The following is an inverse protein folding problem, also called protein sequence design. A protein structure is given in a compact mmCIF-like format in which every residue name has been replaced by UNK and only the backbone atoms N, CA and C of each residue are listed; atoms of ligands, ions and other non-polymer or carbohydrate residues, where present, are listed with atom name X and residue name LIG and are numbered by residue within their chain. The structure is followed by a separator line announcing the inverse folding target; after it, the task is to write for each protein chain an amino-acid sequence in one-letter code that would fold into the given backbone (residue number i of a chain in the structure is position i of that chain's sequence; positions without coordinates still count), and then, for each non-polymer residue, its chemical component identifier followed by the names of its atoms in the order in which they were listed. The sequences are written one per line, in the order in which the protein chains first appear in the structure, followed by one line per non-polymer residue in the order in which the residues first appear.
data_IF_752295673072
#
_entry.id   IF_752295673072
#
_cell.length_a   1.000
_cell.length_b   1.000
_cell.length_c   1.000
_cell.angle_alpha   90.00
_cell.angle_beta   90.00
_cell.angle_gamma   90.00
#
_symmetry.space_group_name_H-M   'P 1'
#
loop_
_entity.id
_entity.type
_entity.pdbx_description
1 polymer ?
#
# COMPACT_ATOMS: atom_id res chain seq x y z
N UNK A 1 -16.17 -7.40 34.19
CA UNK A 1 -16.72 -6.62 32.98
C UNK A 1 -16.52 -4.70 33.45
N UNK A 2 -16.51 -4.71 34.61
CA UNK A 2 -16.74 -3.39 35.39
C UNK A 2 -15.49 -2.14 35.12
N UNK A 3 -14.12 -3.04 35.10
CA UNK A 3 -12.76 -1.79 35.11
C UNK A 3 -12.84 -1.17 33.94
N UNK A 4 -12.72 -1.50 32.89
CA UNK A 4 -13.05 -1.04 31.50
C UNK A 4 -14.08 -0.17 31.13
N UNK A 5 -15.25 -0.41 31.77
CA UNK A 5 -16.27 0.60 31.31
C UNK A 5 -16.03 2.31 32.20
N UNK A 6 -15.68 1.85 33.52
CA UNK A 6 -15.14 3.07 34.42
C UNK A 6 -13.87 3.76 33.72
N UNK A 7 -12.77 3.07 33.52
CA UNK A 7 -12.14 3.81 32.31
C UNK A 7 -12.28 4.64 31.41
N UNK A 8 -12.91 3.91 30.48
CA UNK A 8 -13.85 4.61 29.38
C UNK A 8 -14.58 5.71 29.69
N UNK A 9 -15.14 5.73 30.70
CA UNK A 9 -16.45 6.56 31.13
C UNK A 9 -15.25 7.81 31.59
N UNK A 10 -14.34 7.53 32.34
CA UNK A 10 -13.32 8.53 33.66
C UNK A 10 -12.70 9.02 32.22
N UNK A 11 -12.47 8.55 30.82
CA UNK A 11 -11.21 9.19 29.32
C UNK A 11 -12.53 9.79 29.24
N UNK A 12 -13.47 9.54 28.73
CA UNK A 12 -14.55 10.46 27.94
C UNK A 12 -14.90 11.45 28.67
N UNK A 13 -15.38 11.51 29.91
CA UNK A 13 -15.70 13.02 30.69
C UNK A 13 -14.38 14.00 30.56
N UNK A 14 -13.39 13.52 30.28
CA UNK A 14 -12.37 13.84 30.14
C UNK A 14 -11.73 14.86 29.16
N UNK A 15 -12.23 14.44 27.89
CA UNK A 15 -11.57 14.55 26.96
C UNK A 15 -12.60 14.75 25.71
N UNK A 16 -13.85 14.08 25.41
CA UNK A 16 -14.98 14.29 25.34
C UNK A 16 -14.96 16.00 24.85
N UNK A 17 -14.82 17.01 25.87
CA UNK A 17 -14.73 18.26 25.00
C UNK A 17 -13.76 18.77 24.54
N UNK A 18 -12.71 18.00 24.24
CA UNK A 18 -11.76 18.84 23.59
C UNK A 18 -11.56 18.12 22.46
N UNK A 19 -12.07 17.09 21.96
CA UNK A 19 -11.93 15.99 21.02
C UNK A 19 -13.34 16.43 19.59
N UNK A 20 -14.46 16.41 20.64
CA UNK A 20 -15.73 16.50 19.84
C UNK A 20 -16.56 17.68 19.76
N UNK A 21 -15.54 18.79 19.98
CA UNK A 21 -16.12 20.24 19.44
C UNK A 21 -16.44 20.34 18.41
N UNK A 22 -17.01 21.21 17.72
CA UNK A 22 -17.46 21.39 16.06
C UNK A 22 -16.32 21.41 15.23
N UNK A 23 -15.09 22.33 15.45
CA UNK A 23 -13.91 23.13 14.93
C UNK A 23 -12.91 21.74 15.01
N UNK A 24 -12.78 20.95 15.44
CA UNK A 24 -11.84 19.85 15.79
C UNK A 24 -12.23 18.55 14.95
N UNK A 25 -13.77 18.49 15.00
CA UNK A 25 -14.04 17.48 14.15
C UNK A 25 -14.50 18.00 12.88
N UNK A 26 -14.40 19.36 12.32
CA UNK A 26 -13.94 19.61 11.10
C UNK A 26 -12.80 19.17 10.43
N UNK A 27 -11.89 19.85 11.66
CA UNK A 27 -10.14 19.54 10.96
C UNK A 27 -9.68 18.39 10.99
N UNK A 28 -10.46 17.13 11.66
CA UNK A 28 -9.71 15.88 11.54
C UNK A 28 -10.63 15.57 10.12
N UNK A 29 -12.14 15.54 9.97
CA UNK A 29 -12.56 15.58 8.67
C UNK A 29 -11.88 15.96 7.74
N UNK A 30 -11.36 17.35 7.59
CA UNK A 30 -10.90 17.84 6.45
C UNK A 30 -9.30 16.67 6.26
N UNK A 31 -8.38 16.93 7.52
CA UNK A 31 -7.28 16.26 7.74
C UNK A 31 -7.20 14.86 6.86
N UNK A 32 -8.26 13.73 7.27
CA UNK A 32 -8.68 12.79 6.71
C UNK A 32 -8.82 12.49 5.47
N UNK A 33 -9.51 13.26 5.06
CA UNK A 33 -11.06 13.34 4.17
C UNK A 33 -12.35 12.15 4.85
N UNK A 34 -12.54 12.29 5.38
CA UNK A 34 -13.37 11.68 6.17
C UNK A 34 -14.95 12.42 6.42
N UNK A 35 -15.88 12.07 6.72
CA UNK A 35 -17.07 12.55 6.74
C UNK A 35 -17.87 12.45 8.26
N UNK A 36 -17.94 13.98 8.57
CA UNK A 36 -18.21 14.56 9.93
C UNK A 36 -18.85 13.43 10.81
N UNK A 37 -19.63 13.03 10.41
CA UNK A 37 -20.81 11.79 11.08
C UNK A 37 -19.78 10.56 11.19
N UNK A 38 -18.43 10.68 10.77
CA UNK A 38 -17.52 9.12 11.12
C UNK A 38 -16.81 9.59 12.29
N UNK A 39 -16.27 10.42 11.94
CA UNK A 39 -15.51 11.37 13.41
C UNK A 39 -15.89 10.81 14.94
N UNK A 40 -17.36 11.05 15.46
CA UNK A 40 -17.85 11.14 16.24
C UNK A 40 -18.00 9.41 16.49
N UNK A 41 -18.63 8.43 15.38
CA UNK A 41 -17.93 7.01 15.72
C UNK A 41 -16.34 6.54 15.67
N UNK A 42 -15.46 7.06 15.03
CA UNK A 42 -13.96 6.78 15.71
C UNK A 42 -13.14 6.88 16.86
N UNK A 43 -14.05 8.60 17.41
CA UNK A 43 -14.15 8.59 18.96
C UNK A 43 -14.70 7.45 19.60
N UNK A 44 -15.34 7.28 19.72
CA UNK A 44 -16.30 5.59 20.04
C UNK A 44 -15.40 4.49 20.22
N UNK A 45 -14.76 4.23 19.28
CA UNK A 45 -14.17 3.23 18.93
C UNK A 45 -12.84 3.35 19.38
N UNK A 46 -11.91 4.47 19.18
CA UNK A 46 -10.69 4.76 19.81
C UNK A 46 -11.27 4.81 21.17
N UNK A 47 -11.85 5.26 22.12
CA UNK A 47 -12.20 5.51 23.44
C UNK A 47 -12.15 4.06 24.11
N UNK A 48 -12.95 3.06 23.26
CA UNK A 48 -13.06 1.48 23.84
C UNK A 48 -11.90 1.31 24.10
N UNK A 49 -10.50 1.65 22.72
CA UNK A 49 -9.54 0.22 22.66
C UNK A 49 -8.69 1.04 23.61
N UNK A 50 -7.89 2.68 23.95
CA UNK A 50 -7.70 3.14 24.51
C UNK A 50 -8.08 2.51 26.25
N UNK A 51 -9.03 2.28 26.52
CA UNK A 51 -9.36 1.93 27.85
C UNK A 51 -9.23 0.02 27.93
N UNK A 52 -9.10 0.08 27.23
CA UNK A 52 -8.48 -1.62 26.89
C UNK A 52 -7.67 -2.03 26.88
N UNK A 53 -6.49 -1.20 26.49
CA UNK A 53 -5.06 -1.38 26.00
C UNK A 53 -4.35 -1.78 27.51
N UNK A 54 -3.74 -2.82 27.56
CA UNK A 54 -3.11 -3.37 28.66
C UNK A 54 -1.85 -2.34 29.13
N UNK A 55 -1.23 -1.86 28.02
CA UNK A 55 -0.46 -0.67 28.39
C UNK A 55 -0.91 0.55 28.74
N UNK A 56 -0.55 0.94 30.11
CA UNK A 56 -0.94 2.69 30.53
C UNK A 56 -0.39 3.61 29.70
N UNK A 57 0.38 3.20 29.22
CA UNK A 57 1.00 4.62 28.15
C UNK A 57 0.18 4.82 26.89
N UNK A 58 -0.39 3.91 26.88
CA UNK A 58 -1.00 4.80 25.88
C UNK A 58 -2.32 5.29 26.49
N UNK A 59 -3.09 5.09 27.30
CA UNK A 59 -4.13 5.52 28.00
C UNK A 59 -3.63 7.11 28.27
N UNK A 60 -2.02 7.49 29.15
CA UNK A 60 -1.54 8.13 29.56
C UNK A 60 -1.59 9.18 28.49
N UNK A 61 -0.82 8.85 27.24
CA UNK A 61 -0.54 9.89 26.22
C UNK A 61 -2.11 10.32 25.57
N UNK A 62 -2.93 9.60 25.43
CA UNK A 62 -4.49 9.77 25.35
C UNK A 62 -5.01 10.58 25.90
N UNK A 63 -4.42 10.70 27.32
CA UNK A 63 -5.10 11.96 28.27
C UNK A 63 -4.61 13.22 28.50
N UNK A 64 -2.74 13.22 27.92
CA UNK A 64 -2.11 13.85 27.94
C UNK A 64 -1.82 15.26 26.69
N UNK A 65 -2.24 14.48 25.83
CA UNK A 65 -2.28 14.91 24.27
C UNK A 65 -3.57 14.03 23.28
N UNK A 66 -4.86 14.17 23.48
CA UNK A 66 -5.69 13.51 23.40
C UNK A 66 -6.10 14.08 21.82
N UNK A 67 -5.84 15.03 21.34
CA UNK A 67 -6.38 15.32 19.85
C UNK A 67 -5.54 14.96 18.64
N UNK A 68 -4.10 14.74 19.00
CA UNK A 68 -2.75 14.47 18.25
C UNK A 68 -2.96 12.63 18.49
N UNK A 69 -3.03 12.23 19.70
CA UNK A 69 -3.59 10.86 19.80
C UNK A 69 -4.41 9.83 18.96
N UNK A 70 -5.92 11.25 18.98
CA UNK A 70 -7.10 10.97 18.05
C UNK A 70 -6.50 10.51 16.33
N UNK A 71 -6.08 11.44 16.34
CA UNK A 71 -5.55 11.98 14.33
C UNK A 71 -4.76 10.74 14.49
N UNK A 72 -3.48 10.58 14.87
CA UNK A 72 -3.11 9.44 14.40
C UNK A 72 -3.88 8.12 14.14
N UNK A 73 -4.44 7.80 15.38
CA UNK A 73 -5.23 6.78 15.33
C UNK A 73 -6.67 6.99 14.19
N UNK A 74 -7.10 7.79 13.88
CA UNK A 74 -7.71 8.04 12.84
C UNK A 74 -7.29 8.15 11.79
N UNK A 75 -5.68 8.23 11.79
CA UNK A 75 -5.26 8.10 10.17
C UNK A 75 -4.64 6.31 9.67
N UNK A 76 -4.44 5.65 11.10
CA UNK A 76 -4.34 4.27 10.93
C UNK A 76 -5.37 3.63 10.53
N UNK A 77 -6.60 4.11 11.34
CA UNK A 77 -8.16 3.54 11.25
C UNK A 77 -8.28 3.56 9.87
N UNK A 78 -8.30 4.75 9.35
CA UNK A 78 -8.54 5.09 7.69
C UNK A 78 -7.66 4.54 6.86
N UNK A 79 -6.19 4.20 7.09
CA UNK A 79 -5.72 3.06 6.34
C UNK A 79 -5.93 1.46 6.49
N UNK A 80 -6.87 1.57 7.63
CA UNK A 80 -7.39 -0.27 7.75
C UNK A 80 -8.58 0.18 7.68
N UNK A 81 -8.95 0.46 6.74
CA UNK A 81 -10.56 0.12 6.65
C UNK A 81 -11.36 -0.58 6.75
N UNK A 82 -10.77 -2.10 7.24
CA UNK A 82 -11.84 -2.82 7.58
C UNK A 82 -11.14 -3.68 8.97
N UNK A 83 -10.45 -3.00 9.82
CA UNK A 83 -9.99 -2.79 11.18
C UNK A 83 -10.72 -3.32 12.39
N UNK A 84 -10.71 -4.77 13.05
CA UNK A 84 -11.03 -5.36 13.77
C UNK A 84 -10.55 -5.10 15.23
N UNK A 85 -11.06 -4.25 16.10
CA UNK A 85 -10.90 -3.93 17.14
C UNK A 85 -10.35 -4.72 18.06
N UNK A 86 -9.65 -4.77 19.26
CA UNK A 86 -9.14 -5.82 20.36
C UNK A 86 -10.25 -5.80 21.59
N UNK A 87 -11.10 -4.80 21.65
CA UNK A 87 -12.36 -5.34 22.13
C UNK A 87 -13.79 -6.39 21.53
N UNK A 88 -13.41 -6.27 20.52
CA UNK A 88 -14.62 -7.26 18.96
C UNK A 88 -13.71 -8.41 19.65
N UNK A 89 -12.42 -8.03 19.13
CA UNK A 89 -11.86 -9.75 19.40
C UNK A 89 -12.48 -10.63 20.96
N UNK A 90 -11.84 -9.62 22.30
CA UNK A 90 -12.16 -10.29 23.23
C UNK A 90 -13.97 -10.59 23.43
N UNK A 91 -14.64 -10.05 22.82
CA UNK A 91 -16.09 -10.73 22.90
C UNK A 91 -15.93 -11.88 21.91
N UNK A 92 -15.38 -11.59 20.93
CA UNK A 92 -15.26 -13.43 20.40
C UNK A 92 -14.62 -14.21 21.25
N UNK A 93 -13.39 -14.34 21.34
CA UNK A 93 -12.54 -15.59 22.63
C UNK A 93 -13.81 -15.51 23.98
N UNK A 94 -14.49 -14.68 24.03
CA UNK A 94 -15.21 -15.49 25.15
C UNK A 94 -16.49 -16.34 25.04
N UNK A 95 -17.01 -16.07 23.59
CA UNK A 95 -17.55 -17.17 23.03
C UNK A 95 -17.34 -18.48 22.09
N UNK A 96 -16.34 -18.06 21.57
CA UNK A 96 -16.13 -19.31 20.66
C UNK A 96 -14.38 -19.71 20.99
N UNK A 97 -13.65 -19.62 22.27
CA UNK A 97 -12.28 -19.97 22.81
C UNK A 97 -11.32 -19.25 21.77
N UNK A 98 -10.26 -18.61 22.38
CA UNK A 98 -8.75 -17.96 22.25
C UNK A 98 -8.96 -18.41 20.47
N UNK A 99 -8.72 -19.85 20.78
CA UNK A 99 -8.06 -20.25 19.28
C UNK A 99 -8.42 -20.15 17.90
N UNK A 100 -10.13 -20.25 18.38
CA UNK A 100 -10.77 -19.90 17.44
C UNK A 100 -11.60 -18.45 16.69
N UNK A 101 -11.20 -17.88 17.84
CA UNK A 101 -11.25 -16.13 17.39
C UNK A 101 -9.90 -15.69 16.94
N UNK A 102 -8.83 -16.24 17.38
CA UNK A 102 -7.43 -16.04 16.34
C UNK A 102 -7.50 -16.29 14.70
N UNK A 103 -8.29 -17.83 14.77
CA UNK A 103 -8.33 -18.30 13.11
C UNK A 103 -9.24 -17.49 12.49
N UNK A 104 -10.21 -16.97 13.10
CA UNK A 104 -11.25 -16.01 12.54
C UNK A 104 -10.56 -14.85 12.43
N UNK A 105 -9.87 -13.95 13.44
CA UNK A 105 -9.33 -12.52 13.04
C UNK A 105 -7.99 -12.27 11.94
N UNK A 106 -7.18 -13.37 12.12
CA UNK A 106 -6.13 -13.86 11.69
C UNK A 106 -6.14 -13.96 9.99
N UNK A 107 -6.91 -15.23 10.06
CA UNK A 107 -6.93 -16.20 8.43
C UNK A 107 -8.40 -15.23 7.79
N UNK A 108 -9.68 -15.45 8.52
CA UNK A 108 -10.97 -15.90 7.95
C UNK A 108 -11.25 -14.70 7.42
N UNK A 109 -10.98 -13.90 8.48
CA UNK A 109 -11.67 -12.08 7.89
C UNK A 109 -11.01 -11.52 7.01
N UNK A 110 -9.55 -11.58 7.28
CA UNK A 110 -8.70 -11.32 5.86
C UNK A 110 -9.55 -11.99 4.73
N UNK A 111 -9.30 -13.26 4.86
CA UNK A 111 -9.70 -13.78 3.31
C UNK A 111 -11.09 -13.59 3.00
N UNK A 112 -12.40 -13.44 3.86
CA UNK A 112 -13.39 -12.81 3.37
C UNK A 112 -13.53 -11.28 2.99
N UNK A 113 -12.78 -10.47 3.48
CA UNK A 113 -12.75 -9.42 2.94
C UNK A 113 -12.05 -9.07 1.70
N UNK A 114 -10.72 -10.33 1.34
CA UNK A 114 -10.05 -10.45 -0.01
C UNK A 114 -11.35 -11.08 -1.24
N UNK A 115 -11.82 -12.14 -0.52
CA UNK A 115 -13.36 -12.90 -1.34
C UNK A 115 -14.17 -11.63 -1.86
N UNK A 116 -14.65 -11.06 -1.09
CA UNK A 116 -15.48 -9.72 -1.13
C UNK A 116 -14.89 -8.67 -2.50
N UNK A 117 -13.77 -8.19 -2.13
CA UNK A 117 -13.08 -7.52 -3.32
C UNK A 117 -12.80 -8.16 -4.53
N UNK A 118 -12.44 -9.64 -4.52
CA UNK A 118 -12.78 -10.00 -5.75
C UNK A 118 -13.81 -10.27 -6.36
N UNK A 119 -14.71 -10.71 -5.82
CA UNK A 119 -16.15 -10.60 -6.35
C UNK A 119 -16.95 -9.35 -6.79
N UNK A 120 -16.18 -8.31 -6.28
CA UNK A 120 -16.38 -6.79 -7.07
C UNK A 120 -16.04 -6.86 -8.87
N UNK A 121 -15.30 -7.42 -9.38
CA UNK A 121 -15.30 -8.12 -10.66
C UNK A 121 -15.88 -9.29 -11.22
N UNK A 122 -17.15 -9.57 -10.68
CA UNK A 122 -17.98 -10.78 -11.24
C UNK A 122 -18.62 -10.28 -12.07
N UNK A 123 -18.77 -10.93 -12.92
CA UNK A 123 -19.33 -10.53 -14.62
C UNK A 123 -21.04 -10.87 -13.94
N UNK A 124 -21.32 -11.48 -12.36
CA UNK A 124 -22.68 -11.71 -12.21
C UNK A 124 -22.80 -10.25 -11.70
N UNK A 125 -23.52 -9.52 -11.92
CA UNK A 125 -24.04 -8.07 -11.34
C UNK A 125 -24.81 -8.13 -9.95
N UNK A 126 -25.53 -9.12 -9.36
CA UNK A 126 -26.00 -9.21 -8.35
C UNK A 126 -25.05 -9.43 -7.10
N UNK A 127 -23.98 -10.60 -7.56
CA UNK A 127 -22.84 -10.86 -6.67
C UNK A 127 -21.81 -9.98 -6.57
N UNK A 128 -21.48 -9.34 -7.46
CA UNK A 128 -20.56 -7.72 -7.65
C UNK A 128 -21.08 -6.83 -6.52
N UNK A 129 -22.23 -6.55 -6.91
CA UNK A 129 -23.62 -5.72 -5.96
C UNK A 129 -23.46 -5.55 -4.33
N UNK A 130 -23.46 -7.63 -3.88
CA UNK A 130 -23.61 -8.14 -2.89
C UNK A 130 -22.36 -7.95 -1.92
N UNK A 131 -21.36 -8.02 -2.75
CA UNK A 131 -19.93 -7.74 -2.27
C UNK A 131 -19.49 -6.17 -2.45
N UNK A 132 -20.09 -5.11 -3.02
CA UNK A 132 -19.61 -4.07 -2.67
C UNK A 132 -20.82 -3.45 -1.25
N UNK A 133 -22.41 -4.07 -1.55
CA UNK A 133 -23.01 -3.89 -0.22
C UNK A 133 -22.15 -4.48 1.54
N UNK A 134 -21.34 -5.49 0.81
CA UNK A 134 -20.50 -6.12 1.92
C UNK A 134 -19.52 -5.10 2.72
N UNK A 135 -18.67 -4.95 1.70
CA UNK A 135 -17.63 -4.11 1.90
C UNK A 135 -17.87 -2.95 2.21
N UNK A 136 -18.68 -1.88 1.82
CA UNK A 136 -19.45 -0.60 2.71
C UNK A 136 -19.76 -0.95 3.91
N UNK A 137 -20.16 -2.07 4.42
CA UNK A 137 -21.19 -2.45 6.10
C UNK A 137 -19.90 -2.78 6.53
N UNK A 138 -18.90 -3.26 6.21
CA UNK A 138 -18.03 -3.72 6.76
C UNK A 138 -16.66 -2.60 7.14
N UNK A 139 -16.70 -1.75 6.26
CA UNK A 139 -16.06 -0.23 6.50
C UNK A 139 -16.83 0.37 7.88
N UNK A 140 -18.36 0.66 7.43
CA UNK A 140 -18.70 0.91 8.59
C UNK A 140 -19.25 0.87 9.86
N UNK A 141 -19.25 -0.37 9.97
CA UNK A 141 -19.46 -1.31 11.18
C UNK A 141 -18.77 -2.56 10.91
N UNK A 142 -18.07 -2.73 11.17
CA UNK A 142 -17.10 -3.67 10.97
C UNK A 142 -17.34 -4.81 12.41
N UNK A 143 -17.67 -4.50 13.46
CA UNK A 143 -18.02 -5.27 14.39
C UNK A 143 -19.14 -5.98 14.40
N UNK A 144 -20.25 -5.37 13.63
CA UNK A 144 -21.12 -6.28 13.15
C UNK A 144 -21.15 -7.22 12.49
N UNK A 145 -20.31 -6.66 11.35
CA UNK A 145 -20.27 -7.99 10.11
C UNK A 145 -18.81 -8.90 10.11
N UNK A 146 -18.04 -8.58 11.45
CA UNK A 146 -16.88 -9.34 11.46
C UNK A 146 -17.93 -10.41 12.68
N UNK A 147 -18.73 -9.85 13.55
CA UNK A 147 -19.54 -11.01 14.53
C UNK A 147 -20.31 -11.97 13.78
N UNK A 148 -21.25 -11.61 12.59
CA UNK A 148 -22.10 -12.32 11.77
C UNK A 148 -21.17 -13.72 10.83
N UNK A 149 -19.93 -13.17 10.28
CA UNK A 149 -19.34 -13.84 9.64
C UNK A 149 -18.13 -14.89 10.71
N UNK A 150 -18.50 -14.80 11.80
CA UNK A 150 -18.11 -15.57 12.75
C UNK A 150 -18.81 -16.98 13.37
N UNK A 151 -20.81 -16.26 13.70
CA UNK A 151 -21.26 -16.74 13.38
C UNK A 151 -21.50 -18.00 11.87
N UNK A 152 -21.73 -17.32 11.27
CA UNK A 152 -22.01 -18.24 9.97
C UNK A 152 -20.32 -18.56 9.93
N UNK A 153 -19.18 -18.94 10.52
CA UNK A 153 -18.07 -19.49 9.94
C UNK A 153 -18.46 -20.64 11.55
N UNK A 154 -19.07 -20.64 12.05
CA UNK A 154 -19.39 -21.63 13.52
C UNK A 154 -19.94 -23.10 13.09
N UNK A 155 -21.14 -21.94 12.35
CA UNK A 155 -22.29 -23.18 11.26
C UNK A 155 -21.70 -23.60 10.37
N UNK A 156 -20.83 -23.21 9.39
CA UNK A 156 -20.42 -23.59 8.38
C UNK A 156 -19.18 -24.72 8.70
N UNK A 157 -18.14 -24.24 9.79
CA UNK A 157 -17.27 -25.04 10.04
C UNK A 157 -17.74 -27.01 10.09
N UNK A 158 -19.40 -27.10 10.52
CA UNK A 158 -20.26 -28.36 10.29
C UNK A 158 -20.07 -28.61 9.37
N UNK A 159 -19.98 -28.14 8.15
CA UNK A 159 -19.99 -28.69 6.69
C UNK A 159 -18.86 -28.99 6.10
N UNK A 160 -18.76 -30.31 5.82
CA UNK A 160 -17.93 -31.19 5.19
C UNK A 160 -17.13 -30.70 4.38
N UNK A 161 -17.72 -29.95 3.69
CA UNK A 161 -17.49 -29.26 2.19
C UNK A 161 -16.73 -28.35 2.45
N UNK A 162 -17.11 -27.83 3.19
CA UNK A 162 -16.92 -26.38 3.61
C UNK A 162 -15.55 -26.13 4.33
N UNK A 163 -14.88 -27.37 5.19
CA UNK A 163 -13.79 -27.13 5.85
C UNK A 163 -12.72 -28.25 5.22
N UNK A 164 -13.10 -28.47 4.08
CA UNK A 164 -12.20 -29.63 3.63
C UNK A 164 -11.61 -28.52 2.23
N UNK A 165 -12.05 -27.40 2.05
CA UNK A 165 -12.02 -26.63 0.57
C UNK A 165 -10.44 -26.04 0.93
N UNK A 166 -9.87 -26.14 -0.18
CA UNK A 166 -8.47 -25.61 -0.40
C UNK A 166 -8.58 -24.21 -0.47
N UNK A 167 -9.98 -23.37 -0.92
CA UNK A 167 -9.74 -22.18 -0.51
C UNK A 167 -9.47 -21.99 1.03
N UNK A 168 -9.34 -22.18 1.64
CA UNK A 168 -9.49 -21.81 2.93
C UNK A 168 -7.46 -21.73 3.20
N UNK A 169 -6.74 -22.56 2.52
CA UNK A 169 -5.29 -22.07 2.66
C UNK A 169 -5.37 -20.86 1.72
N UNK A 170 -5.93 -20.41 0.82
CA UNK A 170 -5.13 -19.73 0.03
C UNK A 170 -5.15 -18.05 1.05
N UNK A 171 -3.88 -17.65 0.63
CA UNK A 171 -3.83 -16.27 1.36
C UNK A 171 -4.79 -15.10 0.55
N UNK A 172 -5.00 -13.65 1.15
CA UNK A 172 -5.81 -12.78 0.57
C UNK A 172 -5.51 -12.42 -0.66
N UNK A 173 -3.96 -12.46 -1.05
CA UNK A 173 -3.20 -11.83 -2.24
C UNK A 173 -3.56 -12.78 -3.57
N UNK A 174 -3.47 -13.95 -3.14
CA UNK A 174 -3.77 -15.34 -4.16
C UNK A 174 -5.49 -15.08 -4.24
N UNK A 175 -6.00 -15.08 -3.60
CA UNK A 175 -7.63 -14.81 -3.53
C UNK A 175 -8.18 -13.49 -4.49
N UNK A 176 -7.08 -12.61 -4.41
CA UNK A 176 -7.86 -11.12 -4.61
C UNK A 176 -7.08 -10.90 -6.13
N UNK A 177 -6.38 -11.86 -6.58
CA UNK A 177 -5.63 -11.91 -7.96
C UNK A 177 -5.84 -13.77 -8.94
N UNK A 178 -6.49 -14.13 -8.32
CA UNK A 178 -6.76 -15.34 -8.81
C UNK A 178 -7.70 -14.80 -9.89
N UNK A 179 -7.15 -15.78 -11.49
CA UNK A 179 -8.13 -15.30 -12.63
C UNK A 179 -9.78 -16.12 -12.62
N UNK A 180 -9.52 -16.84 -12.02
CA UNK A 180 -10.78 -17.45 -12.06
C UNK A 180 -11.41 -17.47 -10.60
N UNK A 181 -13.09 -17.40 -10.31
CA UNK A 181 -13.80 -17.67 -9.46
C UNK A 181 -14.28 -18.77 -9.39
N UNK A 182 -13.95 -19.26 -7.99
CA UNK A 182 -13.74 -20.51 -7.90
C UNK A 182 -15.34 -20.70 -7.68
N UNK A 183 -16.22 -22.51 -7.53
CA UNK A 183 -17.93 -22.59 -6.92
C UNK A 183 -18.23 -22.84 -5.56
N UNK A 184 -16.53 -22.33 -4.95
CA UNK A 184 -16.68 -21.89 -3.43
C UNK A 184 -17.74 -21.44 -2.89
N UNK A 185 -18.58 -21.13 -2.25
CA UNK A 185 -19.16 -19.95 -1.66
C UNK A 185 -18.80 -19.35 -0.29
N UNK A 186 -18.07 -18.06 -0.12
CA UNK A 186 -17.67 -17.22 0.98
C UNK A 186 -18.46 -16.89 1.82
N UNK A 187 -17.96 -16.66 2.63
CA UNK A 187 -19.27 -16.75 4.24
C UNK A 187 -19.45 -14.89 3.87
N UNK A 188 -18.99 -14.02 3.26
CA UNK A 188 -19.70 -12.85 2.74
C UNK A 188 -20.78 -13.19 1.82
N UNK A 189 -20.95 -13.98 1.53
CA UNK A 189 -21.91 -14.18 0.57
C UNK A 189 -23.17 -14.90 1.13
N UNK A 190 -22.82 -15.76 1.97
CA UNK A 190 -23.69 -15.76 3.26
C UNK A 190 -24.80 -15.15 3.78
N UNK A 191 -23.75 -13.83 4.54
CA UNK A 191 -23.93 -12.86 5.43
C UNK A 191 -24.63 -12.01 4.55
N UNK A 192 -24.44 -11.68 3.12
CA UNK A 192 -25.35 -10.43 2.15
C UNK A 192 -26.31 -11.28 1.97
N UNK A 193 -26.71 -12.50 1.77
CA UNK A 193 -27.89 -13.32 1.05
C UNK A 193 -28.44 -13.12 2.43
N UNK A 194 -28.07 -13.26 3.81
CA UNK A 194 -29.23 -13.48 4.98
C UNK A 194 -29.92 -11.82 5.27
N UNK A 195 -28.96 -10.64 4.91
CA UNK A 195 -29.09 -9.28 5.44
C UNK A 195 -29.54 -8.22 4.42
N UNK A 196 -29.05 -8.88 3.15
CA UNK A 196 -29.71 -7.67 2.07
C UNK A 196 -30.72 -8.11 1.60
N UNK A 197 -31.86 -9.05 1.60
CA UNK A 197 -32.55 -9.20 0.73
C UNK A 197 -33.37 -7.69 0.92
N UNK A 198 -33.99 -7.43 2.41
CA UNK A 198 -34.85 -6.09 1.80
C UNK A 198 -33.90 -5.06 1.03
N UNK A 199 -32.87 -4.62 0.78
CA UNK A 199 -31.75 -3.73 0.16
C UNK A 199 -32.04 -4.18 -1.31
N UNK A 200 -31.81 -4.92 -1.49
CA UNK A 200 -32.03 -5.54 -3.14
C UNK A 200 -33.18 -6.03 -3.42
N UNK A 201 -34.18 -6.18 -2.92
CA UNK A 201 -35.84 -6.12 -3.50
C UNK A 201 -36.42 -5.09 -3.73
N UNK A 202 -35.23 -3.83 -3.08
CA UNK A 202 -35.76 -2.44 -3.42
C UNK A 202 -35.47 -1.88 -4.82
N UNK A 203 -34.27 -3.10 -5.16
CA UNK A 203 -33.05 -2.02 -6.39
C UNK A 203 -34.08 -2.75 -7.81
N UNK A 204 -34.37 -2.33 -8.71
CA UNK A 204 -34.27 -2.63 -10.23
C UNK A 204 -32.57 -3.07 -10.70
N UNK A 205 -33.16 -3.83 -12.27
CA UNK A 205 -32.19 -4.17 -12.89
C UNK A 205 -30.61 -3.19 -13.27
N UNK A 206 -31.48 -1.99 -13.66
CA UNK A 206 -30.43 -0.68 -13.88
C UNK A 206 -29.33 -0.18 -12.67
N UNK A 207 -29.72 -0.21 -11.51
CA UNK A 207 -29.21 -0.36 -10.21
C UNK A 207 -28.66 -0.88 -10.21
N UNK A 208 -29.01 -1.81 -10.57
CA UNK A 208 -27.76 -3.13 -10.26
C UNK A 208 -26.61 -2.83 -10.69
N UNK A 209 -26.82 -2.72 -12.15
CA UNK A 209 -25.88 -2.20 -12.89
C UNK A 209 -24.93 -1.56 -12.49
N UNK A 210 -25.44 -0.10 -12.53
CA UNK A 210 -24.83 0.74 -11.55
C UNK A 210 -24.02 0.64 -10.48
N UNK A 211 -24.74 -0.09 -9.57
CA UNK A 211 -23.53 -0.79 -8.40
C UNK A 211 -22.91 -1.73 -8.76
N UNK A 212 -22.71 -2.74 -9.29
CA UNK A 212 -21.90 -3.51 -9.68
C UNK A 212 -20.61 -2.70 -10.51
N UNK A 213 -20.96 -1.57 -11.67
CA UNK A 213 -20.05 -0.77 -12.58
C UNK A 213 -19.43 -0.12 -11.48
N UNK A 214 -19.48 0.80 -10.60
CA UNK A 214 -18.95 1.13 -9.40
C UNK A 214 -18.13 0.48 -8.64
N UNK A 215 -18.51 -0.07 -8.11
CA UNK A 215 -17.99 -1.90 -7.30
C UNK A 215 -16.50 -2.28 -8.09
N UNK A 216 -16.40 -2.48 -9.55
CA UNK A 216 -15.67 -2.52 -10.54
C UNK A 216 -14.56 -1.80 -10.43
N UNK A 217 -15.10 -0.30 -10.41
CA UNK A 217 -14.15 0.60 -10.72
C UNK A 217 -13.23 0.96 -9.29
N UNK A 218 -13.70 0.86 -8.08
CA UNK A 218 -13.31 0.91 -6.79
C UNK A 218 -12.59 -0.17 -6.67
N UNK A 219 -12.86 -1.61 -7.20
CA UNK A 219 -11.17 -2.62 -6.75
C UNK A 219 -10.69 -2.17 -8.11
N UNK A 220 -11.17 -1.87 -9.18
CA UNK A 220 -9.50 -1.83 -10.42
C UNK A 220 -9.12 -0.25 -9.42
N UNK A 221 -9.22 0.66 -8.92
CA UNK A 221 -8.56 2.02 -9.10
C UNK A 221 -7.81 1.45 -7.06
N UNK A 222 -8.48 0.47 -6.57
CA UNK A 222 -7.78 0.07 -5.16
C UNK A 222 -6.37 -0.97 -5.69
N UNK A 223 -6.63 -1.69 -6.28
CA UNK A 223 -5.27 -2.89 -6.94
C UNK A 223 -4.12 -1.56 -7.62
N UNK A 224 -5.09 -1.29 -8.60
CA UNK A 224 -3.73 -0.82 -8.65
C UNK A 224 -2.97 0.64 -7.96
N UNK A 225 -3.76 1.49 -6.73
CA UNK A 225 -3.22 1.97 -6.00
C UNK A 225 -2.07 1.01 -4.76
N UNK A 226 -2.44 -0.04 -4.49
CA UNK A 226 -1.51 -1.06 -3.81
C UNK A 226 -0.59 -0.89 -5.05
N UNK A 227 -0.49 -1.51 -6.28
CA UNK A 227 0.62 -2.09 -7.09
C UNK A 227 1.30 -0.66 -7.70
N UNK A 228 0.96 0.15 -7.73
CA UNK A 228 1.62 2.04 -7.52
C UNK A 228 2.85 1.87 -6.08
N UNK A 229 2.05 1.87 -5.01
CA UNK A 229 2.68 1.61 -3.63
C UNK A 229 4.32 0.86 -3.67
N UNK A 230 3.51 -0.99 -4.18
CA UNK A 230 4.89 -1.31 -4.15
C UNK A 230 5.58 -1.38 -5.03
N UNK A 231 5.16 -0.48 -6.24
CA UNK A 231 6.37 -0.60 -7.37
C UNK A 231 7.14 0.46 -6.49
N UNK A 232 6.46 1.79 -6.10
CA UNK A 232 7.58 2.91 -6.03
C UNK A 232 8.37 2.47 -4.33
N UNK A 233 7.89 1.83 -3.41
CA UNK A 233 8.80 1.24 -2.65
C UNK A 233 9.82 0.49 -3.40
N UNK A 234 9.58 -1.03 -4.08
CA UNK A 234 10.74 -1.31 -4.53
C UNK A 234 11.34 -0.68 -5.55
N UNK A 235 11.40 0.14 -6.11
CA UNK A 235 11.96 1.05 -7.02
C UNK A 235 13.02 2.32 -6.12
N UNK A 236 12.32 2.27 -4.80
CA UNK A 236 12.97 3.13 -3.99
C UNK A 236 14.31 2.20 -3.03
N UNK A 237 13.95 1.08 -3.28
CA UNK A 237 14.94 0.08 -2.26
C UNK A 237 15.80 -0.43 -3.85
N UNK A 238 15.38 -0.81 -4.79
CA UNK A 238 16.22 -1.56 -6.09
C UNK A 238 16.16 -0.26 -7.51
N UNK A 239 16.79 0.76 -7.05
CA UNK A 239 16.84 2.38 -8.06
C UNK A 239 17.35 1.15 -9.64
N UNK A 240 16.26 1.67 -10.61
CA UNK A 240 16.12 1.11 -11.99
C UNK A 240 17.43 1.80 -12.29
N UNK A 241 17.25 3.06 -12.37
CA UNK A 241 19.10 3.93 -12.96
C UNK A 241 20.09 3.14 -12.69
N UNK A 242 20.35 1.90 -11.87
CA UNK A 242 21.34 0.99 -12.06
C UNK A 242 21.11 -0.28 -13.20
N UNK A 243 20.35 -0.54 -13.42
CA UNK A 243 19.60 -1.55 -14.49
C UNK A 243 20.60 -1.11 -15.77
N UNK A 244 21.03 -2.58 -16.20
CA UNK A 244 21.68 -2.49 -17.49
C UNK A 244 21.21 -2.26 -18.50
N UNK A 245 19.69 -2.87 -18.81
CA UNK A 245 19.05 -1.65 -20.10
C UNK A 245 18.41 -0.22 -19.81
N UNK A 246 18.61 0.07 -18.50
CA UNK A 246 18.21 1.48 -18.40
C UNK A 246 19.53 2.42 -18.77
N UNK A 247 20.57 1.80 -18.45
CA UNK A 247 22.17 2.70 -18.63
C UNK A 247 22.44 2.64 -20.47
N UNK A 248 21.86 1.16 -20.85
CA UNK A 248 21.97 1.18 -22.49
C UNK A 248 21.06 2.14 -22.69
N UNK A 249 19.98 2.50 -22.66
CA UNK A 249 18.61 3.20 -23.34
C UNK A 249 18.78 4.30 -22.57
N UNK A 250 19.10 5.55 -21.85
CA UNK A 250 19.96 6.82 -21.63
C UNK A 250 20.99 6.81 -22.37
N UNK A 251 22.05 5.98 -22.30
CA UNK A 251 23.14 6.76 -23.47
C UNK A 251 22.58 6.58 -24.35
N UNK A 252 22.15 5.55 -25.26
CA UNK A 252 21.52 5.69 -26.44
C UNK A 252 20.79 6.89 -26.66
N UNK A 253 20.18 7.72 -25.86
CA UNK A 253 19.58 8.88 -25.96
C UNK A 253 20.10 9.97 -25.23
N UNK A 254 21.66 10.16 -24.92
CA UNK A 254 22.49 11.30 -24.94
C UNK A 254 22.02 11.60 -23.57
N UNK A 255 21.55 10.97 -22.65
CA UNK A 255 21.15 11.40 -20.91
C UNK A 255 22.21 10.94 -20.33
N UNK A 256 22.95 12.11 -19.14
CA UNK A 256 23.89 11.48 -18.36
C UNK A 256 23.48 11.15 -17.10
N UNK A 257 24.37 10.22 -16.50
CA UNK A 257 23.93 9.88 -15.01
C UNK A 257 23.48 10.22 -14.17
N UNK A 258 23.70 11.82 -14.11
CA UNK A 258 22.93 12.55 -13.20
C UNK A 258 21.37 13.04 -13.95
N UNK A 259 21.36 13.41 -14.87
CA UNK A 259 19.98 13.83 -15.95
C UNK A 259 18.76 11.86 -15.47
N UNK A 260 19.77 11.13 -15.68
CA UNK A 260 18.83 9.60 -15.51
C UNK A 260 18.54 9.32 -13.31
N UNK A 261 19.18 10.16 -12.88
CA UNK A 261 18.58 9.94 -11.44
C UNK A 261 17.65 11.12 -11.20
N UNK A 262 17.55 12.40 -11.82
CA UNK A 262 16.49 13.11 -11.96
C UNK A 262 15.12 12.60 -12.49
N UNK A 263 15.40 12.10 -13.61
CA UNK A 263 14.46 11.74 -14.26
C UNK A 263 14.03 10.68 -13.32
N UNK A 264 14.46 9.24 -12.62
CA UNK A 264 13.79 8.46 -12.10
C UNK A 264 12.95 9.27 -10.81
N UNK A 265 13.59 9.85 -9.83
CA UNK A 265 13.16 10.55 -9.02
C UNK A 265 11.30 11.62 -9.18
N UNK A 266 11.73 11.86 -10.36
CA UNK A 266 10.55 12.90 -11.16
C UNK A 266 9.77 11.60 -11.70
N UNK A 267 10.04 10.40 -12.14
CA UNK A 267 9.02 9.19 -12.33
C UNK A 267 8.61 8.68 -11.46
N UNK A 268 8.93 8.27 -10.21
CA UNK A 268 8.24 7.73 -9.27
C UNK A 268 7.63 8.74 -8.25
N UNK A 269 7.90 9.91 -8.68
CA UNK A 269 6.66 11.32 -7.87
C UNK A 269 5.75 11.47 -8.86
N UNK A 270 5.88 10.89 -10.53
CA UNK A 270 4.68 11.20 -11.25
C UNK A 270 3.92 9.72 -11.07
N UNK A 271 4.15 8.80 -10.69
CA UNK A 271 3.72 7.42 -10.55
C UNK A 271 3.10 7.44 -8.85
N UNK A 272 3.52 8.00 -7.83
CA UNK A 272 2.59 8.50 -6.89
C UNK A 272 1.44 9.14 -7.32
N UNK A 273 1.49 10.35 -7.90
CA UNK A 273 0.21 11.32 -8.15
C UNK A 273 -0.27 10.66 -8.96
N UNK A 274 -0.24 9.73 -9.53
CA UNK A 274 -1.08 8.73 -10.92
C UNK A 274 -1.27 9.76 -12.07
N UNK A 275 -0.30 10.33 -12.61
CA UNK A 275 -0.35 10.68 -13.93
C UNK A 275 0.72 9.69 -14.54
N UNK A 276 1.24 8.76 -13.98
CA UNK A 276 1.77 7.74 -14.99
C UNK A 276 0.54 6.30 -14.41
N UNK A 277 0.22 6.28 -15.74
CA UNK A 277 -0.90 4.80 -15.49
C UNK A 277 0.26 3.43 -15.29
N UNK A 278 0.08 2.84 -14.11
CA UNK A 278 0.15 0.97 -14.20
C UNK A 278 -1.04 0.66 -14.23
N UNK A 279 -0.60 -0.77 -15.05
CA UNK A 279 -1.05 -1.65 -15.71
C UNK A 279 -1.42 -2.84 -14.68
N UNK A 280 -2.33 -3.24 -14.14
CA UNK A 280 -2.63 -4.00 -12.80
C UNK A 280 -1.67 -5.83 -14.05
N UNK A 281 -0.65 -6.27 -13.15
CA UNK A 281 -0.01 -7.28 -13.77
C UNK A 281 0.83 -6.95 -14.90
N UNK A 282 0.98 -5.90 -15.14
CA UNK A 282 2.22 -5.21 -16.28
C UNK A 282 3.75 -5.97 -14.71
N UNK A 283 4.49 -6.41 -15.80
CA UNK A 283 5.90 -6.61 -14.70
C UNK A 283 6.76 -5.99 -14.59
N UNK A 284 7.02 -5.44 -13.24
CA UNK A 284 7.97 -4.69 -12.81
C UNK A 284 7.58 -3.13 -13.33
N UNK A 285 8.68 -2.36 -12.57
CA UNK A 285 8.53 -0.94 -13.01
C UNK A 285 9.52 -0.78 -14.12
N UNK A 286 10.62 -2.03 -13.90
CA UNK A 286 11.90 -0.86 -15.17
C UNK A 286 11.38 -1.28 -17.01
N UNK A 287 10.27 -1.98 -17.75
CA UNK A 287 9.83 -1.41 -19.03
C UNK A 287 9.15 0.03 -19.04
N UNK A 288 8.29 0.57 -18.17
CA UNK A 288 7.73 1.54 -17.63
C UNK A 288 8.88 2.47 -18.21
N UNK A 289 9.15 2.33 -17.23
CA UNK A 289 10.52 3.65 -16.45
C UNK A 289 11.83 3.40 -18.17
N UNK A 290 12.06 2.46 -18.65
CA UNK A 290 12.76 2.47 -19.51
C UNK A 290 11.88 2.85 -20.83
N UNK A 291 10.77 2.73 -21.13
CA UNK A 291 9.72 3.40 -22.89
C UNK A 291 9.76 5.50 -21.73
N UNK A 292 9.19 5.28 -20.78
CA UNK A 292 9.55 7.03 -20.16
C UNK A 292 10.82 7.54 -20.84
N UNK A 293 12.08 6.90 -20.47
CA UNK A 293 13.57 7.96 -21.01
C UNK A 293 13.64 7.79 -22.35
N UNK A 294 12.88 6.42 -23.12
CA UNK A 294 13.36 6.38 -24.54
C UNK A 294 11.81 7.44 -25.77
N UNK A 295 11.47 8.16 -24.88
CA UNK A 295 10.36 9.22 -25.57
C UNK A 295 10.92 10.40 -26.07
N UNK A 296 11.91 10.26 -27.14
CA UNK A 296 13.05 11.22 -27.69
C UNK A 296 11.92 12.10 -27.96
N UNK A 297 10.04 12.37 -28.42
CA UNK A 297 9.76 14.08 -28.34
C UNK A 297 10.07 15.01 -27.25
N UNK A 298 9.49 14.11 -26.05
CA UNK A 298 9.39 14.96 -25.09
C UNK A 298 10.58 15.02 -23.91
N UNK A 299 11.68 13.90 -23.82
CA UNK A 299 12.74 14.06 -22.99
C UNK A 299 13.75 14.73 -22.75
N UNK A 300 13.79 16.20 -23.42
CA UNK A 300 14.21 17.08 -23.30
C UNK A 300 13.81 18.16 -21.81
N UNK A 301 12.74 17.95 -22.89
CA UNK A 301 11.62 19.20 -21.36
C UNK A 301 11.17 18.31 -20.16
N UNK A 302 11.06 16.52 -20.39
CA UNK A 302 10.78 15.92 -18.64
C UNK A 302 12.11 16.12 -18.28
N UNK A 303 13.78 16.27 -18.20
CA UNK A 303 14.65 16.67 -18.03
C UNK A 303 14.68 18.05 -16.95
N UNK A 304 14.39 18.95 -17.94
CA UNK A 304 13.82 20.49 -17.41
C UNK A 304 12.51 20.23 -16.07
N UNK A 305 11.81 19.53 -16.22
CA UNK A 305 10.53 19.42 -15.17
C UNK A 305 10.93 18.60 -13.91
N UNK A 306 12.33 17.42 -14.17
CA UNK A 306 12.75 16.72 -13.31
C UNK A 306 13.49 17.50 -12.46
N UNK A 307 14.34 18.40 -12.87
CA UNK A 307 15.73 19.46 -12.62
C UNK A 307 15.09 20.24 -11.47
N UNK A 308 13.69 20.99 -12.09
CA UNK A 308 13.26 21.92 -11.18
C UNK A 308 12.11 21.17 -10.01
N UNK A 309 11.87 19.69 -10.13
CA UNK A 309 11.38 19.00 -9.07
C UNK A 309 12.35 19.25 -8.11
N UNK A 310 13.55 18.69 -8.67
CA UNK A 310 14.46 18.09 -7.26
C UNK A 310 15.16 19.26 -6.70
N UNK A 311 15.13 20.50 -6.94
CA UNK A 311 15.21 21.78 -6.03
C UNK A 311 16.22 21.64 -5.95
N UNK A 312 17.05 22.53 -4.82
CA UNK A 312 18.62 22.38 -4.37
C UNK A 312 19.04 21.02 -4.09
N UNK A 313 18.34 20.06 -3.02
CA UNK A 313 18.40 19.21 -2.16
C UNK A 313 18.79 18.10 -3.19
N UNK A 314 19.07 18.01 -4.37
CA UNK A 314 20.14 16.82 -4.79
C UNK A 314 21.68 17.16 -4.42
N UNK A 315 21.85 16.83 -3.49
CA UNK A 315 23.23 16.50 -3.23
C UNK A 315 24.41 15.54 -4.02
N UNK A 316 24.90 15.69 -5.01
CA UNK A 316 26.01 14.97 -5.91
C UNK A 316 26.66 14.67 -4.06
N UNK A 317 27.50 13.39 -4.35
CA UNK A 317 28.38 13.01 -3.51
C UNK A 317 29.95 13.93 -2.95
N UNK A 318 29.78 14.13 -2.65
CA UNK A 318 31.44 14.83 -2.57
C UNK A 318 32.70 14.39 -2.74
N UNK A 319 33.94 14.63 -3.33
CA UNK A 319 35.08 14.20 -3.27
C UNK A 319 35.06 13.06 -2.66
N UNK A 320 34.98 13.60 -0.91
CA UNK A 320 35.38 12.53 0.01
C UNK A 320 34.93 11.79 0.37
N UNK A 321 33.26 11.44 -0.29
CA UNK A 321 32.86 10.60 -0.11
C UNK A 321 32.82 9.66 -1.32
N UNK A 322 33.28 10.10 -2.70
CA UNK A 322 33.82 9.06 -3.69
C UNK A 322 35.38 8.44 -3.13
N UNK A 323 36.07 9.33 -2.64
CA UNK A 323 37.43 8.74 -1.90
C UNK A 323 37.34 7.55 -0.94
N UNK A 324 36.28 8.06 -0.48
CA UNK A 324 36.02 6.48 0.94
C UNK A 324 34.99 5.60 0.46
N UNK A 325 34.79 5.11 -0.98
CA UNK A 325 34.58 3.43 -1.22
C UNK A 325 35.54 3.02 -1.62
N UNK A 326 35.70 1.57 -1.18
CA UNK A 326 37.06 0.53 -1.25
C UNK A 326 36.11 -0.07 -1.83
N UNK A 327 36.77 -1.68 -1.96
CA UNK A 327 36.37 -2.38 -2.74
C UNK A 327 35.16 -3.40 -2.10
N UNK A 328 35.01 -3.09 -0.97
CA UNK A 328 33.49 -3.75 -0.58
C UNK A 328 32.25 -3.46 -1.14
N UNK A 329 32.49 -2.10 -1.34
CA UNK A 329 31.41 -0.99 -1.97
C UNK A 329 31.03 -2.04 -3.85
N UNK A 330 32.58 -2.33 -4.49
CA UNK A 330 32.37 -3.54 -5.77
C UNK A 330 31.64 -4.47 -5.51
N UNK A 331 32.14 -5.24 -4.30
CA UNK A 331 31.12 -6.68 -4.30
C UNK A 331 29.67 -6.13 -4.23
N UNK A 332 28.87 -5.07 -3.74
CA UNK A 332 27.58 -4.37 -3.88
C UNK A 332 27.03 -3.92 -5.02
N UNK A 333 28.00 -4.09 -6.30
CA UNK A 333 27.31 -3.58 -7.66
C UNK A 333 26.28 -4.58 -8.16
N UNK A 334 25.65 -4.01 -9.05
CA UNK A 334 24.75 -5.15 -9.37
C UNK A 334 25.54 -6.39 -10.15
N UNK A 335 25.13 -7.51 -9.97
CA UNK A 335 25.80 -8.62 -10.59
C UNK A 335 26.23 -8.34 -12.05
N UNK A 336 25.00 -7.69 -12.82
CA UNK A 336 25.44 -7.84 -14.53
C UNK A 336 26.53 -6.64 -14.58
N UNK A 337 27.46 -6.06 -13.55
CA UNK A 337 28.47 -4.68 -14.44
C UNK A 337 29.27 -6.13 -14.03
N UNK A 338 29.71 -7.14 -13.50
CA UNK A 338 30.47 -8.34 -13.43
C UNK A 338 30.86 -8.19 -15.19
N UNK A 339 30.12 -8.54 -15.81
CA UNK A 339 29.97 -8.58 -17.18
C UNK A 339 30.52 -7.90 -18.20
N UNK A 340 31.03 -6.72 -17.70
CA UNK A 340 31.74 -5.39 -18.63
C UNK A 340 32.63 -5.38 -18.60
N UNK A 341 33.96 -6.09 -17.98
CA UNK A 341 35.33 -6.18 -18.30
C UNK A 341 35.88 -6.40 -16.44
N UNK A 342 36.81 -5.82 -16.49
CA UNK A 342 38.12 -5.86 -14.96
C UNK A 342 37.42 -4.87 -14.28
N UNK A 343 36.38 -5.03 -13.48
CA UNK A 343 35.98 -3.93 -12.53
C UNK A 343 36.77 -3.57 -11.72
N UNK A 344 37.76 -4.07 -11.09
CA UNK A 344 38.98 -3.22 -10.49
C UNK A 344 39.66 -2.27 -10.83
N UNK A 345 40.18 -2.60 -12.20
CA UNK A 345 40.91 -1.70 -12.96
C UNK A 345 39.72 -0.73 -13.23
N UNK A 346 38.98 -0.81 -13.39
CA UNK A 346 37.49 0.42 -13.93
C UNK A 346 37.38 1.26 -12.60
N UNK A 347 37.46 0.68 -11.72
CA UNK A 347 37.10 1.15 -10.44
C UNK A 347 38.22 2.44 -10.49
N UNK A 348 39.10 2.26 -10.09
CA UNK A 348 40.39 3.18 -10.14
C UNK A 348 40.20 4.08 -11.48
N UNK A 349 40.09 3.62 -12.25
CA UNK A 349 40.09 4.86 -13.44
C UNK A 349 38.88 5.89 -13.26
N UNK A 350 38.12 5.51 -13.20
CA UNK A 350 36.34 6.02 -12.45
C UNK A 350 36.72 6.94 -11.56
N UNK A 351 37.73 6.63 -10.64
CA UNK A 351 37.84 7.17 -9.55
C UNK A 351 39.02 8.14 -9.43
N UNK A 352 39.70 7.81 -10.48
CA UNK A 352 40.63 9.23 -10.77
C UNK A 352 40.08 10.38 -11.75
N UNK A 353 39.10 9.99 -12.64
CA UNK A 353 38.38 10.80 -13.82
C UNK A 353 37.40 11.82 -13.14
N UNK A 354 36.97 11.36 -11.30
CA UNK A 354 35.89 12.14 -10.51
C UNK A 354 36.93 13.06 -9.85
N UNK A 355 38.04 13.02 -9.55
CA UNK A 355 39.09 13.55 -8.58
C UNK A 355 39.85 14.86 -9.24
N UNK A 356 40.21 14.16 -10.56
CA UNK A 356 40.63 15.15 -11.82
C UNK A 356 39.99 16.07 -12.68
N UNK A 357 38.41 16.08 -12.44
CA UNK A 357 37.47 16.93 -12.70
C UNK A 357 36.97 16.71 -13.93
N UNK A 358 37.35 15.67 -14.36
CA UNK A 358 37.50 14.94 -16.03
C UNK A 358 35.88 14.30 -15.96
N UNK A 359 34.95 14.33 -14.89
CA UNK A 359 34.01 13.64 -14.52
C UNK A 359 33.41 14.44 -14.18
N UNK A 360 32.19 14.77 -13.89
CA UNK A 360 31.35 15.65 -13.19
C UNK A 360 30.86 14.69 -11.93
N UNK A 361 30.65 14.85 -10.69
CA UNK A 361 30.20 14.33 -9.23
C UNK A 361 28.59 13.67 -9.89
N UNK A 362 29.17 12.60 -9.14
CA UNK A 362 27.36 11.70 -9.23
C UNK A 362 26.25 12.06 -8.52
N UNK A 363 24.80 12.08 -8.53
CA UNK A 363 24.34 12.19 -7.60
C UNK A 363 24.04 10.36 -7.06
N UNK A 364 24.18 9.64 -7.86
CA UNK A 364 24.42 7.84 -7.82
C UNK A 364 25.99 7.63 -8.03
N UNK A 365 26.77 6.85 -7.04
CA UNK A 365 27.82 6.40 -7.88
C UNK A 365 27.51 5.36 -8.65
N UNK A 366 27.26 4.53 -8.16
CA UNK A 366 26.53 3.16 -8.71
C UNK A 366 25.99 3.07 -9.73
N UNK A 367 24.99 4.25 -10.31
CA UNK A 367 24.35 4.24 -11.49
C UNK A 367 25.85 5.44 -12.71
N UNK A 368 26.40 6.03 -11.99
CA UNK A 368 27.58 6.39 -12.74
C UNK A 368 28.78 5.82 -13.43
N UNK A 369 29.24 4.25 -12.45
CA UNK A 369 30.23 3.83 -12.42
C UNK A 369 29.39 2.62 -13.61
N UNK A 370 28.68 2.49 -13.57
CA UNK A 370 27.56 1.67 -14.60
C UNK A 370 27.73 2.16 -15.91
N UNK A 371 27.36 3.90 -16.16
CA UNK A 371 27.76 4.17 -17.20
C UNK A 371 29.14 4.23 -17.66
N UNK A 372 30.45 4.42 -17.01
CA UNK A 372 31.44 4.33 -17.28
C UNK A 372 31.83 3.24 -17.30
N UNK A 373 31.85 1.91 -17.04
CA UNK A 373 31.51 0.88 -17.94
C UNK A 373 31.07 0.36 -19.44
N UNK A 374 30.13 1.04 -19.49
CA UNK A 374 29.55 0.53 -20.81
C UNK A 374 30.18 1.92 -21.52
N UNK A 375 30.31 2.60 -21.53
CA UNK A 375 31.63 3.65 -21.95
C UNK A 375 32.84 3.10 -22.25
N UNK A 376 33.21 1.90 -21.59
CA UNK A 376 34.41 1.58 -22.17
C UNK A 376 34.42 0.41 -22.60
N UNK A 377 33.40 -0.58 -22.53
CA UNK A 377 33.07 -1.66 -23.31
C UNK A 377 32.62 -1.73 -24.48
N UNK A 378 32.37 -0.74 -25.03
CA UNK A 378 32.37 -0.72 -26.65
C UNK A 378 32.87 0.45 -27.00
N UNK A 379 34.27 0.97 -26.48
CA UNK A 379 35.60 0.56 -27.01
C UNK A 379 36.66 -0.35 -27.25
N UNK A 380 35.82 -1.68 -26.70
CA UNK A 380 36.73 -2.94 -27.16
C UNK A 380 36.09 -3.64 -28.55
N UNK A 381 34.67 -3.19 -28.51
CA UNK A 381 33.50 -3.86 -29.70
C UNK A 381 33.96 -2.63 -31.07
#
# INVERSE_FOLDING_TARGET
MNMNVQRATALSNRIRPIILTTDIQHEIAAEHKVQRKRVEKYYQEWLFEMADSTRNDDYFLATRNPREQFSRWVSARVAEPFFVSKSVRNILSQRYQVDVANKIFMIIWPQEIAWAQRYRLDTNVYTATKAALFLSQAQDDTKTVFLSIADLHAEAFMMLDYNRSHFQDMSPEEIRNSPELSDFTPLFLMHANRNYIEKLSKLDSGDFQKYAAVAAQLEKNERQSVMRSQLVHHAKRFPLRRSLPVLAAARAHGISSNELYLLEEYFLDQVEKKVIEVVPGSSTALPIFTAFISDRRGIKRTIMEAANFAGPDAKAIDQLGVLNLRNWWIEQLPDGYRNLGNIVTRFSEWREALIDDSRKMPFDPVSDFGYFLLERSDLLA
#
